data_IF_682215061381
#
_entry.id   IF_682215061381
#
_cell.length_a   1.000
_cell.length_b   1.000
_cell.length_c   1.000
_cell.angle_alpha   90.00
_cell.angle_beta   90.00
_cell.angle_gamma   90.00
#
_symmetry.space_group_name_H-M   'P 1'
#
loop_
_entity.id
_entity.type
_entity.pdbx_description
1 polymer ?
#
# COMPACT_ATOMS: atom_id res chain seq x y z
N UNK A 1 -15.12 -14.38 3.51
CA UNK A 1 -14.14 -14.41 3.23
C UNK A 1 -13.05 -14.84 4.48
N UNK A 2 -12.52 -16.16 3.98
CA UNK A 2 -11.40 -16.62 5.23
C UNK A 2 -9.94 -16.26 4.50
N UNK A 3 -9.43 -15.73 5.46
CA UNK A 3 -7.88 -14.59 5.17
C UNK A 3 -6.61 -16.06 5.59
N UNK A 4 -6.40 -16.67 5.03
CA UNK A 4 -5.00 -17.57 5.24
C UNK A 4 -3.95 -17.47 5.78
N UNK A 5 -3.39 -15.53 6.26
CA UNK A 5 -2.90 -14.92 7.01
C UNK A 5 -2.88 -14.79 8.28
N UNK A 6 -1.90 -15.49 9.32
CA UNK A 6 -2.22 -14.80 10.47
C UNK A 6 -1.81 -13.50 10.61
N UNK A 7 -2.72 -12.84 11.45
CA UNK A 7 -2.77 -11.46 11.90
C UNK A 7 -3.60 -10.74 10.77
N UNK A 8 -4.46 -11.43 9.85
CA UNK A 8 -5.28 -10.91 9.04
C UNK A 8 -6.71 -11.23 9.33
N UNK A 9 -7.73 -10.49 10.11
CA UNK A 9 -8.74 -10.60 10.50
C UNK A 9 -9.62 -10.80 9.79
N UNK A 10 -9.57 -10.10 8.34
CA UNK A 10 -10.45 -10.63 6.98
C UNK A 10 -11.93 -9.71 7.17
N UNK A 11 -11.90 -8.36 7.87
CA UNK A 11 -12.96 -7.53 7.59
C UNK A 11 -12.83 -6.32 7.47
N UNK A 12 -14.27 -5.52 7.14
CA UNK A 12 -13.95 -4.45 6.67
C UNK A 12 -14.91 -3.71 8.09
N UNK A 13 -14.16 -2.77 9.01
CA UNK A 13 -14.67 -2.06 9.74
C UNK A 13 -15.25 -0.65 9.30
N UNK A 14 -16.07 -0.01 9.33
CA UNK A 14 -16.64 1.15 9.36
C UNK A 14 -16.63 1.88 10.66
N UNK A 15 -16.55 2.77 10.74
CA UNK A 15 -17.03 3.85 11.77
C UNK A 15 -15.94 4.89 11.40
N UNK A 16 -16.19 5.94 12.84
CA UNK A 16 -15.02 7.22 12.67
C UNK A 16 -13.73 7.02 13.56
N UNK A 17 -12.85 7.63 13.13
CA UNK A 17 -11.31 7.47 13.51
C UNK A 17 -11.25 9.72 13.69
N UNK A 18 -11.12 9.82 15.26
CA UNK A 18 -10.80 11.48 15.32
C UNK A 18 -11.68 12.09 14.66
N UNK A 19 -13.38 11.62 14.85
CA UNK A 19 -14.29 12.65 13.68
C UNK A 19 -14.84 12.44 12.42
N UNK A 20 -13.67 11.83 12.05
CA UNK A 20 -13.70 11.92 10.26
C UNK A 20 -14.15 10.40 10.05
N UNK A 21 -15.39 10.12 9.42
CA UNK A 21 -15.84 8.81 8.80
C UNK A 21 -14.58 7.68 8.11
N UNK A 22 -14.53 6.61 8.75
CA UNK A 22 -13.63 5.45 7.81
C UNK A 22 -14.03 4.58 7.60
N UNK A 23 -13.62 3.42 6.88
CA UNK A 23 -13.70 2.13 6.23
C UNK A 23 -12.18 1.27 6.79
N UNK A 24 -11.75 0.44 7.17
CA UNK A 24 -10.69 0.09 7.75
C UNK A 24 -10.76 -1.50 7.28
N UNK A 25 -9.42 -1.74 6.47
CA UNK A 25 -9.22 -3.13 6.04
C UNK A 25 -8.33 -3.99 6.80
N UNK A 26 -9.60 -4.99 8.03
CA UNK A 26 -8.56 -5.49 9.14
C UNK A 26 -7.92 -6.72 8.55
N UNK A 27 -6.92 -6.26 7.29
CA UNK A 27 -5.98 -7.20 6.55
C UNK A 27 -6.11 -7.07 5.42
N UNK A 28 -5.21 -7.46 4.53
CA UNK A 28 -5.61 -7.30 2.82
C UNK A 28 -5.18 -8.46 2.44
N UNK A 29 -5.63 -8.85 1.16
CA UNK A 29 -5.22 -10.25 0.74
C UNK A 29 -3.78 -9.97 -0.53
N UNK A 30 -3.01 -10.69 -0.57
CA UNK A 30 -1.50 -10.67 -1.50
C UNK A 30 -1.55 -11.80 -2.46
N UNK A 31 -0.03 -11.46 -3.37
CA UNK A 31 0.04 -12.05 -4.47
C UNK A 31 -0.01 -13.64 -3.93
N UNK A 32 1.45 -14.09 -3.48
CA UNK A 32 1.11 -15.22 -2.93
C UNK A 32 0.46 -16.09 -2.27
N UNK A 33 -0.67 -15.17 -2.41
CA UNK A 33 -2.01 -16.40 -1.58
C UNK A 33 -2.75 -17.03 -2.86
N UNK A 34 -2.37 -16.76 -3.98
CA UNK A 34 -2.74 -17.33 -5.51
C UNK A 34 -3.75 -16.37 -5.68
N UNK A 35 -4.24 -15.79 -4.83
CA UNK A 35 -5.09 -14.59 -6.34
C UNK A 35 -5.59 -13.90 -7.17
N UNK A 36 -5.87 -13.73 -8.50
CA UNK A 36 -5.50 -12.67 -9.11
C UNK A 36 -5.53 -11.45 -9.13
N UNK A 37 -4.65 -10.67 -9.21
CA UNK A 37 -4.29 -9.56 -8.55
C UNK A 37 -5.55 -8.02 -8.41
N UNK A 38 -6.41 -8.52 -9.60
CA UNK A 38 -7.66 -7.81 -9.41
C UNK A 38 -8.18 -7.94 -8.81
N UNK A 39 -8.34 -9.46 -8.11
CA UNK A 39 -9.47 -9.60 -6.82
C UNK A 39 -8.47 -8.90 -5.48
N UNK A 40 -6.96 -8.76 -5.16
CA UNK A 40 -6.56 -8.38 -4.49
C UNK A 40 -7.12 -7.05 -4.52
N UNK A 41 -6.46 -5.95 -5.68
CA UNK A 41 -7.00 -4.96 -5.77
C UNK A 41 -8.64 -3.92 -5.96
N UNK A 42 -9.20 -5.49 -5.84
CA UNK A 42 -10.70 -5.04 -5.68
C UNK A 42 -11.95 -4.08 -4.82
N UNK A 43 -11.13 -4.34 -3.16
CA UNK A 43 -11.46 -3.20 -2.87
C UNK A 43 -11.41 -2.00 -3.03
N UNK A 44 -10.62 -1.37 -3.81
CA UNK A 44 -9.93 0.07 -4.40
C UNK A 44 -10.98 0.57 -4.51
N UNK A 45 -11.82 0.23 -5.60
CA UNK A 45 -12.91 -0.28 -6.14
C UNK A 45 -14.31 0.33 -5.24
N UNK A 46 -13.83 -0.50 -4.61
CA UNK A 46 -15.35 -0.53 -4.25
C UNK A 46 -15.36 0.57 -2.58
N UNK A 47 -14.33 1.01 -2.11
CA UNK A 47 -14.24 2.28 -1.63
C UNK A 47 -14.31 3.42 -2.39
N UNK A 48 -13.62 3.53 -3.34
CA UNK A 48 -14.46 4.27 -4.58
C UNK A 48 -15.90 5.13 -4.45
N UNK A 49 -16.61 3.31 -4.97
CA UNK A 49 -17.77 3.76 -5.11
C UNK A 49 -18.43 4.06 -3.59
N UNK A 50 -17.85 3.72 -2.50
CA UNK A 50 -18.22 4.71 -0.91
C UNK A 50 -17.79 5.78 -0.91
N UNK A 51 -17.30 6.60 -1.89
CA UNK A 51 -17.47 7.80 -1.41
C UNK A 51 -16.01 8.38 -1.29
N UNK A 52 -15.24 7.22 -0.80
CA UNK A 52 -13.69 7.44 -0.55
C UNK A 52 -12.94 8.05 -1.39
N UNK A 53 -12.43 9.09 -0.61
CA UNK A 53 -11.48 10.12 -1.56
C UNK A 53 -9.79 9.95 -1.43
N UNK A 54 -9.79 9.63 -0.05
CA UNK A 54 -7.66 9.06 0.66
C UNK A 54 -7.77 7.60 1.03
N UNK A 55 -6.92 7.35 0.77
CA UNK A 55 -6.41 6.01 0.77
C UNK A 55 -5.22 5.78 1.81
N UNK A 56 -5.07 5.49 3.30
CA UNK A 56 -3.71 5.39 3.54
C UNK A 56 -3.95 3.73 3.71
N UNK A 57 -2.41 3.67 3.24
CA UNK A 57 -1.86 1.68 2.91
C UNK A 57 -0.95 1.83 4.14
N UNK A 58 -0.81 1.06 5.24
CA UNK A 58 0.49 0.49 5.97
C UNK A 58 1.41 -0.94 5.27
N UNK A 59 1.97 -1.25 5.48
CA UNK A 59 2.52 -2.58 5.43
C UNK A 59 4.04 -2.65 6.06
N UNK A 60 4.25 -3.70 6.48
CA UNK A 60 5.23 -4.81 6.72
C UNK A 60 6.55 -4.72 5.73
N UNK A 61 7.39 -4.32 5.69
CA UNK A 61 8.89 -4.11 4.89
C UNK A 61 10.20 -4.62 5.22
N UNK A 62 10.95 -5.61 4.00
CA UNK A 62 12.30 -5.68 4.95
C UNK A 62 13.24 -4.28 4.48
N UNK A 63 14.45 -3.38 5.15
CA UNK A 63 14.78 -2.04 4.95
C UNK A 63 15.95 -2.73 4.29
N UNK A 64 16.14 -2.55 2.84
CA UNK A 64 17.14 -2.22 2.32
C UNK A 64 18.33 -0.91 2.59
N UNK A 65 17.71 -0.26 2.91
CA UNK A 65 18.98 0.85 3.25
C UNK A 65 19.12 0.51 4.66
N UNK A 66 20.72 0.67 4.94
CA UNK A 66 21.43 0.42 5.87
C UNK A 66 21.35 1.39 7.07
N UNK A 67 20.88 2.37 6.45
CA UNK A 67 20.27 3.57 7.97
C UNK A 67 19.19 3.18 8.51
N UNK A 68 18.09 2.26 8.17
CA UNK A 68 16.84 2.04 8.29
C UNK A 68 17.19 0.82 9.68
N UNK A 69 16.08 1.17 10.60
CA UNK A 69 16.31 0.41 11.78
C UNK A 69 14.92 -0.46 12.02
N UNK A 70 15.14 -2.00 12.74
CA UNK A 70 13.46 -2.76 12.81
C UNK A 70 12.82 -1.43 13.54
N UNK A 71 11.85 -1.18 12.94
CA UNK A 71 10.69 -0.31 14.06
C UNK A 71 10.41 1.31 13.40
N UNK A 72 11.79 1.48 12.52
CA UNK A 72 11.32 2.65 11.70
C UNK A 72 9.82 2.42 11.15
N UNK A 73 9.67 3.78 10.60
CA UNK A 73 8.32 4.38 9.95
C UNK A 73 8.87 5.00 9.00
N UNK A 74 8.38 4.30 7.33
CA UNK A 74 8.98 4.88 6.09
C UNK A 74 8.01 5.02 5.67
N UNK A 75 7.58 6.54 5.14
CA UNK A 75 6.82 7.28 3.88
C UNK A 75 6.94 6.89 2.78
N UNK A 76 6.44 6.43 2.07
CA UNK A 76 6.82 5.73 0.39
C UNK A 76 6.69 6.83 -0.02
N UNK A 77 7.91 7.35 -0.53
CA UNK A 77 7.66 8.71 -1.96
C UNK A 77 7.11 8.18 -3.20
N UNK A 78 7.75 6.88 -3.97
CA UNK A 78 7.51 6.20 -4.82
C UNK A 78 7.84 4.52 -4.74
N UNK A 79 7.40 3.97 -5.72
CA UNK A 79 7.43 2.41 -5.88
C UNK A 79 8.04 1.99 -6.93
N UNK A 80 8.95 0.73 -6.90
CA UNK A 80 9.18 -0.45 -8.11
C UNK A 80 8.33 -0.91 -7.73
N UNK A 81 7.11 -1.11 -8.92
CA UNK A 81 6.25 -2.23 -9.20
C UNK A 81 6.98 -4.04 -10.02
N UNK A 82 7.24 -4.41 -9.18
CA UNK A 82 8.25 -5.76 -10.30
C UNK A 82 7.48 -6.33 -10.98
N UNK A 83 6.05 -6.87 -10.48
CA UNK A 83 5.16 -7.86 -10.88
C UNK A 83 4.79 -7.09 -12.02
N UNK A 84 4.57 -6.10 -12.08
CA UNK A 84 3.72 -4.81 -12.87
C UNK A 84 4.68 -4.95 -14.40
N UNK A 85 6.54 -5.21 -14.32
CA UNK A 85 6.68 -4.95 -15.22
C UNK A 85 7.10 -6.29 -16.15
N UNK A 86 6.32 -7.35 -15.63
CA UNK A 86 6.01 -8.79 -15.96
C UNK A 86 4.56 -9.03 -16.79
N UNK A 87 3.95 -7.69 -16.70
CA UNK A 87 2.36 -7.66 -16.84
C UNK A 87 1.87 -8.21 -15.74
N UNK A 88 1.89 -8.23 -14.47
CA UNK A 88 1.07 -9.06 -13.91
C UNK A 88 0.45 -7.19 -13.06
N UNK A 89 -0.42 -6.51 -13.73
CA UNK A 89 -0.65 -5.37 -13.19
C UNK A 89 -2.28 -5.16 -13.09
N UNK A 90 -2.71 -4.85 -11.76
CA UNK A 90 -4.08 -5.11 -11.30
C UNK A 90 -5.53 -4.58 -12.87
N UNK A 91 -4.57 -3.29 -13.64
CA UNK A 91 -5.01 -2.89 -14.84
C UNK A 91 -5.19 -3.54 -16.20
N UNK A 92 -4.65 -4.77 -16.18
CA UNK A 92 -4.57 -5.49 -17.02
C UNK A 92 -5.62 -6.69 -17.16
N UNK A 93 -6.12 -6.35 -18.95
CA UNK A 93 -7.47 -6.77 -19.30
C UNK A 93 -8.49 -5.07 -19.69
N UNK A 94 -9.64 -5.21 -20.11
CA UNK A 94 -10.10 -4.32 -20.40
C UNK A 94 -10.41 -3.18 -19.83
N UNK A 95 -10.40 -1.95 -20.33
CA UNK A 95 -10.83 -0.59 -19.00
C UNK A 95 -12.11 -0.22 -18.77
N UNK A 96 -12.14 0.04 -17.83
CA UNK A 96 -13.70 0.77 -17.37
C UNK A 96 -13.74 1.99 -17.07
N UNK A 97 -14.04 2.58 -18.13
CA UNK A 97 -14.33 4.11 -17.85
C UNK A 97 -14.87 4.91 -16.94
N UNK A 98 -15.63 3.83 -16.16
CA UNK A 98 -15.87 4.89 -14.71
C UNK A 98 -15.40 5.22 -13.83
N UNK A 99 -13.95 4.13 -13.74
CA UNK A 99 -12.90 4.46 -12.55
C UNK A 99 -11.82 5.01 -13.09
N UNK A 100 -11.45 5.70 -13.98
CA UNK A 100 -10.67 5.90 -14.69
C UNK A 100 -9.77 5.65 -16.57
N UNK A 101 -8.90 6.86 -16.86
CA UNK A 101 -7.70 6.16 -18.09
C UNK A 101 -7.55 5.30 -18.34
N UNK A 102 -7.17 4.87 -19.65
CA UNK A 102 -6.78 3.65 -19.67
C UNK A 102 -5.18 3.04 -19.91
N UNK A 103 -4.24 4.84 -19.75
CA UNK A 103 -2.97 4.66 -19.50
C UNK A 103 -2.87 5.87 -18.02
N UNK A 104 -3.00 5.17 -16.72
CA UNK A 104 -3.19 6.56 -15.76
C UNK A 104 -1.28 6.60 -15.68
N UNK A 105 -0.70 7.83 -15.24
CA UNK A 105 0.23 8.21 -14.83
C UNK A 105 0.34 7.85 -13.54
N UNK A 106 1.99 7.73 -13.29
CA UNK A 106 1.78 6.95 -11.66
C UNK A 106 2.76 8.04 -10.62
N UNK A 107 3.57 9.02 -11.95
CA UNK A 107 4.52 10.04 -11.31
C UNK A 107 3.99 10.55 -9.97
N UNK A 108 3.12 10.68 -9.82
CA UNK A 108 2.17 11.39 -8.65
C UNK A 108 1.37 10.39 -7.77
N UNK A 109 1.38 9.24 -8.44
CA UNK A 109 0.65 8.04 -7.35
C UNK A 109 0.85 8.03 -5.46
N UNK A 110 1.66 8.59 -5.09
CA UNK A 110 1.75 9.43 -3.72
C UNK A 110 1.85 10.73 -3.63
N UNK A 111 0.39 11.51 -2.77
CA UNK A 111 0.61 12.67 -2.82
C UNK A 111 1.51 13.33 -1.67
N UNK A 112 1.76 14.17 -2.12
CA UNK A 112 3.53 15.00 -1.83
C UNK A 112 2.93 15.57 -0.83
N UNK A 113 1.94 16.37 -0.67
CA UNK A 113 1.39 16.71 0.65
C UNK A 113 0.57 15.96 1.67
N UNK A 114 0.41 15.06 1.56
CA UNK A 114 0.14 13.86 2.73
C UNK A 114 1.11 13.08 2.90
N UNK A 115 2.55 13.31 2.31
CA UNK A 115 3.72 13.09 2.53
C UNK A 115 4.67 13.59 3.71
N UNK A 116 4.12 15.11 3.38
CA UNK A 116 4.94 16.07 3.88
C UNK A 116 4.36 16.41 5.54
N UNK A 117 2.91 16.24 5.76
CA UNK A 117 2.13 16.26 7.02
C UNK A 117 2.66 15.19 7.74
N UNK A 118 2.68 14.10 7.10
CA UNK A 118 3.20 12.52 7.95
C UNK A 118 4.57 12.80 8.14
N UNK A 119 5.38 13.79 7.44
CA UNK A 119 6.41 13.84 7.94
C UNK A 119 6.48 15.20 8.96
N UNK A 120 5.74 16.10 8.88
CA UNK A 120 5.74 17.30 9.70
C UNK A 120 5.10 17.11 11.19
N UNK A 121 3.96 15.98 11.39
CA UNK A 121 3.10 15.41 12.29
C UNK A 121 4.28 14.40 12.90
N UNK A 122 5.27 13.65 12.55
CA UNK A 122 6.00 13.03 13.27
C UNK A 122 6.96 13.68 13.25
N UNK A 123 7.70 14.69 13.34
CA UNK A 123 8.49 15.76 13.71
C UNK A 123 8.16 16.25 14.97
N UNK A 124 6.81 17.04 15.01
CA UNK A 124 5.95 17.54 16.12
C UNK A 124 5.61 16.67 17.02
N UNK A 125 5.60 15.17 17.12
CA UNK A 125 5.45 14.38 18.01
C UNK A 125 6.55 13.87 18.71
N UNK A 126 7.66 13.98 18.26
CA UNK A 126 9.62 13.81 18.84
C UNK A 126 9.73 12.44 17.94
N UNK A 127 9.01 12.08 16.54
CA UNK A 127 9.21 10.78 15.63
C UNK A 127 10.11 10.89 14.69
N UNK A 128 10.48 12.13 14.81
CA UNK A 128 12.15 12.51 13.35
C UNK A 128 13.05 11.48 13.45
N UNK A 129 13.27 10.85 14.73
CA UNK A 129 14.64 10.09 14.64
C UNK A 129 14.33 8.43 13.89
N UNK A 130 12.95 7.85 13.98
CA UNK A 130 12.66 6.84 13.32
C UNK A 130 11.74 6.97 12.38
N UNK A 131 10.97 8.03 11.84
CA UNK A 131 10.90 8.35 10.52
C UNK A 131 11.29 8.48 9.37
N UNK A 132 11.04 8.01 7.90
CA UNK A 132 11.79 7.84 7.25
C UNK A 132 11.39 7.96 6.01
N UNK A 133 12.01 8.13 5.30
CA UNK A 133 11.37 8.66 3.45
C UNK A 133 11.95 7.07 2.60
N UNK A 134 11.13 6.53 1.85
CA UNK A 134 12.15 5.89 0.67
C UNK A 134 10.94 5.44 -0.50
N UNK A 135 11.58 4.65 -1.54
CA UNK A 135 10.99 3.71 -1.80
C UNK A 135 10.51 2.57 -2.19
N UNK A 136 9.55 2.13 -2.32
CA UNK A 136 9.14 0.79 -1.96
C UNK A 136 8.91 -0.51 -2.77
N UNK A 137 9.60 -1.56 -2.92
CA UNK A 137 9.73 -2.60 -3.87
C UNK A 137 8.85 -3.85 -3.99
N UNK A 138 7.82 -3.74 -4.56
CA UNK A 138 6.71 -4.85 -4.73
C UNK A 138 7.41 -6.27 -5.48
N UNK A 139 7.16 -7.01 -4.65
CA UNK A 139 7.79 -8.85 -4.90
C UNK A 139 6.49 -9.43 -4.92
N UNK A 140 6.85 -10.85 -5.40
CA UNK A 140 5.37 -11.58 -5.73
C UNK A 140 5.61 -12.39 -4.08
N UNK A 141 6.56 -13.06 -3.42
CA UNK A 141 6.76 -13.16 -2.54
C UNK A 141 6.25 -15.15 -3.20
N UNK A 142 6.39 -16.08 -1.40
CA UNK A 142 5.99 -15.78 -0.19
C UNK A 142 7.46 -16.06 0.35
N UNK A 143 8.69 -16.52 -0.42
CA UNK A 143 9.91 -16.28 0.06
C UNK A 143 10.60 -14.74 0.11
N UNK A 144 11.22 -14.67 1.32
CA UNK A 144 12.22 -13.47 1.57
C UNK A 144 13.27 -13.74 0.21
N UNK A 145 14.00 -12.30 0.35
CA UNK A 145 14.91 -11.79 -0.61
C UNK A 145 16.12 -13.03 -0.24
N UNK A 146 17.06 -13.20 -1.23
CA UNK A 146 17.89 -13.72 -0.90
C UNK A 146 19.35 -12.59 -1.42
N UNK A 147 20.39 -12.79 -0.78
CA UNK A 147 21.59 -11.90 -0.63
C UNK A 147 22.10 -11.23 -2.09
N UNK A 148 21.88 -11.78 -3.23
CA UNK A 148 22.12 -11.24 -4.31
C UNK A 148 20.87 -10.38 -4.54
N UNK A 149 19.26 -11.07 -4.12
CA UNK A 149 18.23 -9.71 -4.35
C UNK A 149 18.22 -8.75 -3.80
N UNK A 150 19.27 -8.40 -2.43
CA UNK A 150 18.97 -7.32 -1.28
C UNK A 150 20.12 -6.43 -1.86
#
# INVERSE_FOLDING_TARGET
FLHPVHGHAGRLVFGTLKGRPCVCMQGRFHLYEGYPIQKITLPMRIFKMLGVETVILTNAAGGLNQDFKVGDIMVIKDHINMPGFAGNNPLVGPNDERFGVRFPCMSDAYDRELQQLAVDIGQELGYGDFLKEGVYCVLGGPSFETIAEC
#
